data_IF_856039470125
#
_entry.id   IF_856039470125
#
_cell.length_a   1.000
_cell.length_b   1.000
_cell.length_c   1.000
_cell.angle_alpha   90.00
_cell.angle_beta   90.00
_cell.angle_gamma   90.00
#
_symmetry.space_group_name_H-M   'P 1'
#
loop_
_entity.id
_entity.type
_entity.pdbx_description
1 polymer ?
#
# COMPACT_ATOMS: atom_id res chain seq x y z
N UNK A 1 -23.94 4.04 16.99
CA UNK A 1 -22.78 3.23 17.09
C UNK A 1 -21.61 2.54 15.80
N UNK A 2 -20.89 3.61 15.61
CA UNK A 2 -20.18 3.05 14.48
C UNK A 2 -19.68 1.54 14.77
N UNK A 3 -20.11 0.46 13.64
CA UNK A 3 -20.14 -0.53 13.09
C UNK A 3 -18.63 -1.02 12.77
N UNK A 4 -18.13 0.19 11.71
CA UNK A 4 -17.20 0.34 10.84
C UNK A 4 -16.34 0.70 11.98
N UNK A 5 -15.63 0.78 13.55
CA UNK A 5 -14.32 1.36 13.94
C UNK A 5 -13.19 0.45 13.82
N UNK A 6 -12.21 0.70 13.50
CA UNK A 6 -11.21 -0.42 13.56
C UNK A 6 -10.59 0.00 15.31
N UNK A 7 -10.10 -1.10 16.11
CA UNK A 7 -9.87 -0.59 17.43
C UNK A 7 -8.08 -0.68 17.22
N UNK A 8 -7.29 0.47 17.03
CA UNK A 8 -6.37 0.40 16.53
C UNK A 8 -5.39 0.86 18.04
N UNK A 9 -4.37 0.41 18.11
CA UNK A 9 -3.14 0.63 18.96
C UNK A 9 -2.01 0.96 18.47
N UNK A 10 -1.93 2.39 18.88
CA UNK A 10 -0.51 3.30 18.23
C UNK A 10 0.96 3.20 18.98
N UNK A 11 1.67 3.16 18.42
CA UNK A 11 3.04 2.68 18.91
C UNK A 11 3.99 3.76 17.74
N UNK A 12 5.12 4.09 18.60
CA UNK A 12 6.42 4.56 17.77
C UNK A 12 6.67 3.05 17.24
N UNK A 13 6.88 3.47 15.41
CA UNK A 13 7.50 2.85 14.41
C UNK A 13 8.66 3.14 14.21
N UNK A 14 10.03 2.02 14.19
CA UNK A 14 10.83 2.45 12.92
C UNK A 14 10.30 2.13 11.71
N UNK A 15 10.38 2.88 10.27
CA UNK A 15 10.07 3.20 9.14
C UNK A 15 10.89 1.66 9.25
N UNK A 16 12.33 2.16 8.89
CA UNK A 16 13.17 0.57 8.57
C UNK A 16 13.05 -0.58 8.88
N UNK A 17 12.31 -0.58 9.92
CA UNK A 17 12.80 -2.15 10.31
C UNK A 17 11.20 -2.60 9.99
N UNK A 18 9.94 -2.07 10.00
CA UNK A 18 9.10 -2.60 9.67
C UNK A 18 8.59 -2.54 8.08
N UNK A 19 9.23 -1.35 7.67
CA UNK A 19 9.63 -2.15 5.72
C UNK A 19 10.65 -3.03 5.38
N UNK A 20 11.47 -3.09 6.33
CA UNK A 20 11.97 -4.42 6.32
C UNK A 20 11.82 -5.87 6.25
N UNK A 21 10.82 -5.64 7.24
CA UNK A 21 10.27 -7.01 7.73
C UNK A 21 9.20 -7.43 6.59
N UNK A 22 8.42 -6.19 6.47
CA UNK A 22 7.36 -6.23 5.12
C UNK A 22 7.67 -6.96 3.91
N UNK A 23 8.97 -6.48 3.56
CA UNK A 23 9.69 -7.38 2.37
C UNK A 23 10.23 -8.45 2.22
N UNK A 24 10.68 -8.63 3.18
CA UNK A 24 11.36 -10.10 3.92
C UNK A 24 10.04 -10.79 3.32
N UNK A 25 9.04 -10.96 4.44
CA UNK A 25 7.64 -11.54 4.21
C UNK A 25 7.33 -11.75 2.66
N UNK A 26 7.40 -10.91 2.32
CA UNK A 26 7.00 -10.12 0.73
C UNK A 26 7.56 -11.35 -0.38
N UNK A 27 9.08 -10.76 -0.33
CA UNK A 27 10.03 -11.75 -0.73
C UNK A 27 9.41 -13.25 -1.13
N UNK A 28 9.81 -14.20 0.18
CA UNK A 28 9.49 -15.07 -0.03
C UNK A 28 7.63 -15.52 -0.61
N UNK A 29 6.86 -14.77 -0.20
CA UNK A 29 5.48 -14.94 -0.95
C UNK A 29 5.18 -14.66 -2.21
N UNK A 30 5.75 -13.69 -2.35
CA UNK A 30 5.94 -13.73 -4.29
C UNK A 30 6.82 -14.38 -5.09
N UNK A 31 8.02 -14.88 -4.65
CA UNK A 31 9.24 -15.49 -5.29
C UNK A 31 8.47 -16.95 -5.23
N UNK A 32 7.09 -17.38 -4.43
CA UNK A 32 6.22 -18.85 -4.41
C UNK A 32 5.52 -18.96 -5.69
N UNK A 33 4.99 -17.67 -6.01
CA UNK A 33 3.87 -17.38 -7.11
C UNK A 33 4.85 -16.97 -8.08
N UNK A 34 5.87 -17.03 -8.56
CA UNK A 34 6.43 -17.00 -9.61
C UNK A 34 6.74 -15.12 -9.83
N UNK A 35 6.32 -14.20 -8.69
CA UNK A 35 6.59 -12.89 -9.05
C UNK A 35 7.95 -12.27 -8.92
N UNK A 36 8.46 -11.84 -8.97
CA UNK A 36 10.03 -10.70 -9.43
C UNK A 36 9.64 -9.77 -8.25
N UNK A 37 10.16 -9.65 -6.82
CA UNK A 37 10.37 -8.63 -6.42
C UNK A 37 11.61 -7.98 -5.90
N UNK A 38 11.07 -6.41 -5.69
CA UNK A 38 12.24 -5.39 -5.59
C UNK A 38 11.87 -4.69 -4.26
N UNK A 39 13.16 -4.29 -3.44
CA UNK A 39 12.91 -3.75 -2.53
C UNK A 39 13.74 -2.29 -2.00
N UNK A 40 13.60 -1.37 -2.36
CA UNK A 40 14.44 -0.03 -1.94
C UNK A 40 14.10 0.96 -0.80
N UNK A 41 14.81 0.90 -0.01
CA UNK A 41 14.75 2.00 1.94
C UNK A 41 15.27 2.68 1.14
N UNK A 42 14.78 4.06 1.30
CA UNK A 42 15.63 5.52 0.98
C UNK A 42 15.53 5.92 2.49
N UNK A 43 14.93 5.84 3.28
CA UNK A 43 14.65 6.18 5.01
C UNK A 43 16.28 6.29 5.46
N UNK A 44 16.40 7.15 6.42
CA UNK A 44 17.38 7.30 7.17
C UNK A 44 17.03 6.00 8.33
N UNK A 45 18.11 5.49 9.46
CA UNK A 45 17.63 5.02 10.24
C UNK A 45 17.33 5.73 11.36
N UNK A 46 16.44 5.35 12.04
CA UNK A 46 16.51 5.89 13.34
C UNK A 46 14.90 7.06 13.19
N UNK A 47 14.39 7.39 11.83
CA UNK A 47 13.21 7.80 11.29
C UNK A 47 12.23 6.92 12.08
N UNK A 48 10.76 7.36 12.66
CA UNK A 48 9.98 6.88 13.31
C UNK A 48 8.56 7.26 12.99
N UNK A 49 7.69 6.68 13.20
CA UNK A 49 6.51 7.09 12.63
C UNK A 49 5.01 6.68 13.94
N UNK A 50 4.12 7.41 14.16
CA UNK A 50 3.24 6.73 15.35
C UNK A 50 2.16 5.94 14.09
N UNK A 51 2.28 4.85 14.42
CA UNK A 51 0.87 3.62 13.62
C UNK A 51 0.78 2.59 14.22
N UNK A 52 -0.19 1.93 13.55
CA UNK A 52 -0.79 0.21 14.04
C UNK A 52 0.28 -0.20 13.07
N UNK A 53 0.94 -1.16 13.66
CA UNK A 53 1.99 -1.67 12.54
C UNK A 53 1.29 -2.73 12.11
N UNK A 54 0.36 -3.34 12.83
CA UNK A 54 -0.53 -4.95 12.18
C UNK A 54 -1.82 -4.20 10.81
N UNK A 55 -1.63 -2.95 11.25
CA UNK A 55 -2.92 -2.34 10.02
C UNK A 55 -2.27 -1.85 9.16
N UNK A 56 -1.24 -1.12 9.18
CA UNK A 56 -0.18 -0.70 8.28
C UNK A 56 0.43 -2.10 7.44
N UNK A 57 0.45 -3.07 7.99
CA UNK A 57 0.88 -4.46 7.37
C UNK A 57 -0.45 -4.60 6.56
N UNK A 58 -1.42 -4.88 6.61
CA UNK A 58 -2.30 -4.86 6.35
C UNK A 58 -2.74 -4.29 4.91
N UNK A 59 -2.71 -2.81 4.92
CA UNK A 59 -2.28 -1.18 4.06
C UNK A 59 -1.75 -2.25 2.98
N UNK A 60 -0.36 -2.69 3.16
CA UNK A 60 0.72 -3.37 2.45
C UNK A 60 0.02 -4.59 1.62
N UNK A 61 -0.77 -5.59 2.70
CA UNK A 61 -0.77 -6.82 2.08
C UNK A 61 -2.47 -6.44 0.90
N UNK A 62 -2.86 -5.92 1.07
CA UNK A 62 -4.04 -5.50 0.51
C UNK A 62 -4.02 -4.95 -0.57
N UNK A 63 -3.13 -3.92 -0.72
CA UNK A 63 -2.62 -3.07 -2.20
C UNK A 63 -1.79 -4.30 -3.32
N UNK A 64 -0.66 -5.39 -2.38
CA UNK A 64 0.11 -6.27 -3.09
C UNK A 64 -1.17 -7.60 -3.44
N UNK A 65 -1.98 -7.73 -2.38
CA UNK A 65 -2.72 -8.98 -3.16
C UNK A 65 -3.74 -8.31 -4.36
N UNK A 66 -4.28 -6.59 -4.41
CA UNK A 66 -4.68 -5.83 -5.64
C UNK A 66 -4.32 -6.10 -6.44
N UNK A 67 -2.71 -6.26 -6.29
CA UNK A 67 -1.86 -5.92 -8.08
C UNK A 67 -1.56 -7.15 -7.79
N UNK A 68 -1.51 -8.38 -7.12
CA UNK A 68 -1.89 -9.52 -7.87
C UNK A 68 -2.72 -10.48 -8.70
N UNK A 69 -3.83 -9.69 -8.12
CA UNK A 69 -5.22 -9.97 -8.92
C UNK A 69 -5.44 -9.16 -10.82
N UNK A 70 -4.95 -8.82 -11.08
CA UNK A 70 -4.91 -7.53 -11.58
C UNK A 70 -3.44 -7.73 -12.57
N UNK A 71 -2.72 -8.62 -12.43
CA UNK A 71 -1.71 -8.65 -13.47
C UNK A 71 -1.84 -9.62 -14.74
N UNK A 72 -1.70 -9.42 -15.63
CA UNK A 72 -2.14 -9.96 -17.10
C UNK A 72 -0.95 -11.01 -17.18
N UNK A 73 -1.22 -12.16 -18.33
CA UNK A 73 -0.79 -12.90 -18.71
C UNK A 73 -0.05 -12.77 -19.85
N UNK A 74 1.09 -12.84 -19.88
CA UNK A 74 2.16 -13.44 -20.88
C UNK A 74 3.51 -12.23 -20.77
N UNK A 75 3.70 -11.91 -19.21
CA UNK A 75 4.73 -10.85 -19.12
C UNK A 75 5.14 -11.36 -17.87
N UNK A 76 6.37 -11.02 -17.73
CA UNK A 76 7.12 -11.21 -16.33
C UNK A 76 6.93 -10.81 -15.67
N UNK A 77 6.09 -11.18 -14.14
CA UNK A 77 5.01 -10.50 -13.51
C UNK A 77 6.31 -9.49 -12.12
N UNK A 78 6.06 -8.39 -12.20
CA UNK A 78 6.95 -8.10 -11.23
C UNK A 78 6.19 -7.06 -10.30
N UNK A 79 6.49 -6.78 -8.75
CA UNK A 79 6.19 -6.26 -8.02
C UNK A 79 7.19 -5.48 -7.49
N UNK A 80 7.47 -3.93 -6.79
CA UNK A 80 8.58 -3.22 -6.65
C UNK A 80 7.95 -2.41 -5.70
N UNK A 81 8.60 -2.63 -4.05
CA UNK A 81 8.58 -1.57 -3.34
C UNK A 81 9.76 -0.74 -3.00
N UNK A 82 8.82 0.85 -2.69
CA UNK A 82 9.95 1.89 -2.18
C UNK A 82 9.77 2.62 -1.23
N UNK A 83 10.74 3.00 -0.47
CA UNK A 83 9.69 3.76 0.68
C UNK A 83 10.46 5.03 0.70
N UNK A 84 10.52 6.00 0.60
CA UNK A 84 11.00 7.43 0.37
C UNK A 84 10.47 8.61 1.65
N UNK A 85 11.80 9.61 1.98
CA UNK A 85 11.87 10.48 2.75
C UNK A 85 10.59 11.43 1.78
N UNK A 86 9.80 12.39 2.09
CA UNK A 86 9.19 13.48 1.32
C UNK A 86 9.08 14.55 2.18
N UNK A 87 9.93 14.89 3.22
CA UNK A 87 9.65 16.04 4.20
C UNK A 87 9.24 15.57 5.86
N UNK A 88 7.93 16.03 5.95
CA UNK A 88 7.89 15.50 6.85
C UNK A 88 6.81 14.25 7.09
N UNK A 89 6.79 13.49 5.83
CA UNK A 89 6.20 12.16 5.56
C UNK A 89 7.44 11.09 5.50
N UNK A 90 7.14 9.86 5.19
CA UNK A 90 7.74 8.60 4.57
C UNK A 90 6.30 8.42 3.65
N UNK A 91 6.69 8.54 2.23
CA UNK A 91 6.23 7.64 1.51
C UNK A 91 6.43 6.69 0.86
N UNK A 92 5.31 5.10 1.23
CA UNK A 92 5.83 4.08 0.38
C UNK A 92 4.98 3.91 -0.70
N UNK A 93 5.28 3.33 -1.68
CA UNK A 93 5.17 3.30 -3.19
C UNK A 93 5.12 1.88 -4.04
N UNK A 94 4.34 0.88 -3.81
CA UNK A 94 4.65 -0.44 -4.22
C UNK A 94 3.61 -0.18 -5.97
N UNK A 95 4.66 -0.59 -6.87
CA UNK A 95 4.53 -0.59 -8.17
C UNK A 95 4.35 -1.71 -8.87
N UNK A 96 3.24 -2.29 -9.28
CA UNK A 96 3.37 -3.28 -10.35
C UNK A 96 3.27 -3.43 -11.97
N UNK A 97 3.52 -4.27 -12.74
CA UNK A 97 3.57 -3.78 -14.34
C UNK A 97 2.33 -4.92 -14.64
N UNK A 98 1.53 -4.99 -14.23
CA UNK A 98 0.10 -5.45 -14.15
C UNK A 98 -0.58 -4.61 -15.40
N UNK A 99 -2.05 -5.39 -15.57
CA UNK A 99 -2.96 -4.57 -17.15
C UNK A 99 -3.11 -2.85 -16.74
N UNK A 100 -2.46 -2.53 -15.58
CA UNK A 100 -3.26 -0.85 -14.83
C UNK A 100 -4.61 -0.73 -14.85
N UNK A 101 -4.88 0.20 -14.54
CA UNK A 101 -5.90 0.53 -14.40
C UNK A 101 -6.82 2.08 -15.36
N UNK A 102 -7.84 1.92 -15.97
CA UNK A 102 -8.67 3.33 -16.84
C UNK A 102 -8.34 4.50 -16.12
N UNK A 103 -8.61 5.43 -17.02
CA UNK A 103 -8.42 6.87 -16.06
C UNK A 103 -9.50 7.29 -15.73
N UNK A 104 -10.71 6.55 -16.27
CA UNK A 104 -11.91 6.58 -15.84
C UNK A 104 -12.27 5.96 -14.44
N UNK A 105 -11.91 5.21 -13.83
CA UNK A 105 -11.65 4.63 -12.82
C UNK A 105 -11.26 4.51 -11.76
N UNK A 106 -9.74 5.12 -11.85
CA UNK A 106 -9.03 6.03 -10.95
C UNK A 106 -9.25 6.68 -9.83
N UNK A 107 -10.31 7.55 -10.19
CA UNK A 107 -11.04 8.76 -9.39
C UNK A 107 -12.08 7.79 -7.91
N UNK A 108 -12.32 6.20 -8.48
CA UNK A 108 -13.58 5.45 -7.69
C UNK A 108 -12.56 4.33 -7.01
N UNK A 109 -11.26 3.77 -7.40
CA UNK A 109 -11.13 2.50 -6.74
C UNK A 109 -10.98 2.30 -5.54
N UNK A 110 -11.00 3.39 -4.73
CA UNK A 110 -10.85 3.51 -2.87
C UNK A 110 -12.26 3.62 -2.34
N UNK A 111 -13.43 3.70 -3.41
CA UNK A 111 -13.99 3.33 -3.15
C UNK A 111 -15.18 2.20 -2.73
N UNK A 112 -15.84 2.09 -1.55
CA UNK A 112 -16.24 0.85 -1.06
C UNK A 112 -17.00 -0.13 -2.31
N UNK A 113 -16.82 -1.38 -2.39
CA UNK A 113 -17.46 -2.09 -3.48
C UNK A 113 -17.63 -1.56 -5.11
N UNK A 114 -16.48 -0.60 -5.40
CA UNK A 114 -16.46 -0.33 -6.51
C UNK A 114 -15.32 -1.71 -7.58
N UNK A 115 -15.82 -1.75 -8.49
CA UNK A 115 -14.94 -2.98 -9.48
C UNK A 115 -15.03 -2.18 -10.51
N UNK A 116 -13.91 -2.15 -11.15
CA UNK A 116 -13.55 -1.71 -12.66
C UNK A 116 -14.05 -3.07 -13.55
N UNK A 117 -14.45 -2.27 -14.72
CA UNK A 117 -15.37 -3.51 -15.55
C UNK A 117 -14.75 -4.72 -15.99
N UNK A 118 -13.26 -4.71 -16.30
CA UNK A 118 -12.72 -5.80 -16.03
C UNK A 118 -12.67 -6.47 -14.83
N UNK A 119 -12.60 -6.39 -13.57
CA UNK A 119 -12.98 -6.80 -12.49
C UNK A 119 -13.92 -7.75 -12.70
N UNK A 120 -15.24 -6.81 -12.53
CA UNK A 120 -16.75 -7.10 -12.94
C UNK A 120 -17.07 -8.38 -13.79
N UNK A 121 -16.10 -8.57 -14.69
CA UNK A 121 -16.62 -9.73 -15.72
C UNK A 121 -15.28 -10.86 -15.47
N UNK A 122 -14.46 -10.77 -14.47
CA UNK A 122 -13.50 -11.29 -13.83
C UNK A 122 -13.84 -12.58 -12.84
N UNK A 123 -13.76 -13.88 -13.08
CA UNK A 123 -13.46 -14.61 -11.48
C UNK A 123 -12.92 -14.41 -10.64
N UNK A 124 -11.53 -14.04 -11.07
CA UNK A 124 -10.91 -13.26 -9.90
C UNK A 124 -11.06 -12.06 -8.82
N UNK A 125 -12.81 -11.23 -9.34
CA UNK A 125 -12.60 -10.43 -9.14
C UNK A 125 -13.05 -10.00 -7.45
N UNK A 126 -12.31 -9.34 -6.62
CA UNK A 126 -12.44 -9.60 -5.09
C UNK A 126 -14.19 -9.03 -4.48
N UNK A 127 -14.35 -8.17 -3.30
CA UNK A 127 -15.58 -8.25 -2.95
C UNK A 127 -15.42 -6.49 -3.87
N UNK A 128 -14.19 -5.94 -3.56
CA UNK A 128 -14.34 -4.34 -3.54
C UNK A 128 -14.24 -3.77 -2.26
N UNK A 129 -13.74 -4.14 -1.43
CA UNK A 129 -13.91 -3.83 -0.27
C UNK A 129 -11.97 -3.32 0.18
N UNK A 130 -11.03 -4.25 -0.51
CA UNK A 130 -9.95 -4.05 -0.07
C UNK A 130 -9.22 -2.88 -0.39
N UNK A 131 -9.09 -2.27 -1.17
CA UNK A 131 -8.87 -0.37 -1.26
C UNK A 131 -9.83 0.77 -0.25
N UNK A 132 -10.68 0.49 -0.27
CA UNK A 132 -11.50 1.00 0.30
C UNK A 132 -11.30 0.50 2.30
N UNK A 133 -11.05 -0.23 2.53
CA UNK A 133 -10.09 -0.80 4.34
C UNK A 133 -8.75 0.14 4.05
N UNK A 134 -8.30 0.35 3.19
CA UNK A 134 -6.63 0.38 2.56
C UNK A 134 -7.02 2.22 3.06
N UNK A 135 -7.63 2.85 2.25
CA UNK A 135 -8.25 4.46 2.43
C UNK A 135 -8.24 4.77 4.29
N UNK A 136 -9.46 4.13 4.84
CA UNK A 136 -9.79 4.14 6.20
C UNK A 136 -9.04 4.06 6.83
N UNK A 137 -8.10 2.82 6.70
CA UNK A 137 -6.91 3.06 7.84
C UNK A 137 -5.65 3.85 7.55
N UNK A 138 -5.56 4.44 6.33
CA UNK A 138 -4.83 5.73 6.17
C UNK A 138 -5.11 7.05 6.53
N UNK A 139 -6.46 7.20 6.30
CA UNK A 139 -7.00 8.57 7.04
C UNK A 139 -7.24 8.36 8.13
N UNK A 140 -7.49 7.16 9.05
CA UNK A 140 -7.46 7.17 10.40
C UNK A 140 -5.32 7.50 10.89
N UNK A 141 -4.89 7.17 10.16
CA UNK A 141 -3.40 6.95 10.91
C UNK A 141 -3.03 8.81 10.25
N UNK A 142 -4.30 9.41 9.58
CA UNK A 142 -3.36 11.17 9.46
C UNK A 142 -2.61 11.28 8.00
N UNK A 143 -2.65 10.30 7.18
CA UNK A 143 -1.73 9.63 6.00
C UNK A 143 -3.01 9.94 5.00
N UNK A 144 -2.80 9.53 3.52
CA UNK A 144 -3.10 9.72 2.58
C UNK A 144 -2.89 8.18 1.71
N UNK A 145 -3.69 8.16 1.10
CA UNK A 145 -3.41 6.90 -0.08
C UNK A 145 -3.94 7.39 -1.55
N UNK A 146 -3.34 6.79 -2.69
CA UNK A 146 -3.66 7.42 -3.78
C UNK A 146 -2.71 6.00 -5.17
N UNK A 147 -3.39 6.27 -6.29
CA UNK A 147 -2.42 5.72 -7.09
C UNK A 147 -2.53 5.88 -8.57
N UNK A 148 -1.27 5.91 -9.37
CA UNK A 148 -0.79 6.58 -10.58
C UNK A 148 -1.24 5.31 -11.22
N UNK A 149 -1.30 5.16 -12.70
CA UNK A 149 -1.57 3.61 -13.77
C UNK A 149 -1.73 4.35 -15.14
N UNK A 150 -1.09 3.49 -15.86
CA UNK A 150 -1.16 3.49 -17.48
C UNK A 150 -1.52 2.36 -17.82
N UNK A 151 -2.88 2.08 -18.43
CA UNK A 151 -3.54 0.95 -18.75
C UNK A 151 -2.61 -0.09 -20.02
N UNK A 152 -2.06 -1.46 -19.97
CA UNK A 152 -1.32 -2.30 -20.24
C UNK A 152 0.08 -2.37 -19.67
N UNK A 153 0.49 -1.33 -19.18
CA UNK A 153 1.88 -0.86 -18.39
C UNK A 153 2.08 -1.52 -16.85
N UNK A 154 0.92 -0.96 -16.23
CA UNK A 154 1.19 -1.12 -14.45
C UNK A 154 0.41 0.08 -13.84
N UNK A 155 0.72 -0.09 -12.59
CA UNK A 155 -0.07 0.80 -11.64
C UNK A 155 1.01 0.67 -10.38
N UNK A 156 1.28 2.15 -9.72
CA UNK A 156 1.82 2.73 -8.69
C UNK A 156 0.64 3.23 -7.46
N UNK A 157 0.87 2.40 -6.54
CA UNK A 157 0.17 2.68 -5.17
C UNK A 157 0.61 3.53 -4.10
N UNK A 158 0.45 4.55 -3.71
CA UNK A 158 0.98 5.31 -2.85
C UNK A 158 0.78 5.46 -1.62
N UNK A 159 1.02 5.55 -0.23
CA UNK A 159 1.04 5.79 0.97
C UNK A 159 1.47 6.52 1.69
N UNK A 160 1.23 7.79 2.44
CA UNK A 160 2.27 8.32 2.81
C UNK A 160 1.76 8.48 4.97
N UNK A 161 2.78 8.17 5.81
CA UNK A 161 2.61 8.37 7.33
C UNK A 161 3.54 9.39 7.29
N UNK A 162 3.27 10.43 8.39
CA UNK A 162 3.84 11.71 8.76
C UNK A 162 5.16 11.38 10.18
N UNK A 163 5.90 12.02 9.80
CA UNK A 163 7.15 11.28 10.94
C UNK A 163 7.16 11.74 12.05
N UNK A 164 7.28 11.14 13.03
CA UNK A 164 7.31 11.39 14.69
C UNK A 164 8.43 12.57 14.85
N UNK A 165 8.05 13.59 15.06
CA UNK A 165 8.90 14.70 15.54
C UNK A 165 8.91 14.60 17.15
N UNK A 166 9.57 14.72 17.82
CA UNK A 166 9.57 14.95 19.37
C UNK A 166 9.95 16.56 19.61
N UNK A 167 8.82 17.05 20.64
CA UNK A 167 8.33 18.76 20.43
C UNK A 167 9.28 18.97 21.59
N UNK A 168 10.13 19.92 21.08
CA UNK A 168 11.13 20.40 22.08
C UNK A 168 10.91 20.85 23.34
N UNK A 169 11.03 20.57 24.35
CA UNK A 169 10.63 20.91 25.68
C UNK A 169 11.20 22.34 25.89
N UNK A 170 10.61 23.34 25.31
CA UNK A 170 10.95 24.66 26.30
C UNK A 170 10.88 24.99 27.81
N UNK A 171 12.12 25.18 27.87
CA UNK A 171 12.43 25.60 29.84
C UNK A 171 12.16 26.78 29.54
#
# INVERSE_FOLDING_TARGET
>A
MDTNRIPYTFNKISVTDFFDDCAEDLSVELESKGVEFAYSNYVEPGVLVIADAEQIKRVVNNIVSNSLKYMGDGRRKRINLRVKDVGDFIQAEIEDNGRGIAAKDLPNIFDRFYRTDASRNSSKGGSGIGLSIVKKIMEDHGGKVWATSKENIGTVMYFVLRKYQEVPVNE
#
